data_IF_718125888524
#
_entry.id   IF_718125888524
#
_cell.length_a   1.000
_cell.length_b   1.000
_cell.length_c   1.000
_cell.angle_alpha   90.00
_cell.angle_beta   90.00
_cell.angle_gamma   90.00
#
_symmetry.space_group_name_H-M   'P 1'
#
loop_
_entity.id
_entity.type
_entity.pdbx_description
1 polymer ?
#
# COMPACT_ATOMS: atom_id res chain seq x y z
N UNK A 1 0.40 -39.17 -21.28
CA UNK A 1 -1.42 -39.79 -20.50
C UNK A 1 -1.03 -38.20 -19.29
N UNK A 2 -1.80 -37.18 -19.61
CA UNK A 2 -1.73 -35.78 -18.84
C UNK A 2 -2.84 -35.92 -17.67
N UNK A 3 -1.95 -35.98 -16.55
CA UNK A 3 -3.17 -36.00 -14.74
C UNK A 3 -4.40 -34.91 -15.21
N UNK A 4 -5.57 -36.06 -15.17
CA UNK A 4 -6.53 -35.46 -15.03
C UNK A 4 -6.59 -33.86 -13.68
N UNK A 5 -5.90 -34.06 -13.34
CA UNK A 5 -6.19 -32.84 -11.79
C UNK A 5 -5.50 -31.59 -12.59
N UNK A 6 -4.71 -31.38 -13.80
CA UNK A 6 -4.33 -30.33 -14.33
C UNK A 6 -5.36 -30.05 -15.37
N UNK A 7 -6.50 -30.28 -15.99
CA UNK A 7 -7.72 -29.72 -16.76
C UNK A 7 -8.73 -28.96 -15.90
N UNK A 8 -8.74 -29.43 -14.29
CA UNK A 8 -9.54 -28.87 -13.07
C UNK A 8 -8.96 -26.68 -12.94
N UNK A 9 -7.79 -26.67 -13.13
CA UNK A 9 -7.26 -25.64 -12.68
C UNK A 9 -7.79 -24.48 -13.73
N UNK A 10 -7.87 -24.60 -14.95
CA UNK A 10 -8.38 -23.61 -16.19
C UNK A 10 -9.70 -23.16 -16.43
N UNK A 11 -10.84 -23.39 -15.28
CA UNK A 11 -12.35 -23.56 -15.92
C UNK A 11 -13.38 -23.29 -15.53
N UNK A 12 -13.12 -24.29 -14.10
CA UNK A 12 -13.90 -24.72 -13.52
C UNK A 12 -13.69 -24.81 -12.03
N UNK A 13 -14.06 -23.08 -11.14
CA UNK A 13 -14.42 -23.54 -9.82
C UNK A 13 -14.59 -21.80 -9.62
N UNK A 14 -14.72 -21.09 -10.51
CA UNK A 14 -15.58 -19.68 -10.73
C UNK A 14 -16.83 -20.17 -10.22
N UNK A 15 -17.55 -21.11 -10.36
CA UNK A 15 -19.08 -21.53 -9.83
C UNK A 15 -18.95 -22.00 -8.24
N UNK A 16 -18.08 -22.55 -8.14
CA UNK A 16 -17.87 -22.40 -6.48
C UNK A 16 -17.56 -21.41 -5.25
N UNK A 17 -17.31 -20.46 -6.23
CA UNK A 17 -17.14 -18.73 -5.50
C UNK A 17 -18.46 -18.45 -5.70
N UNK A 18 -18.92 -18.24 -4.60
CA UNK A 18 -20.58 -17.77 -4.43
C UNK A 18 -21.46 -18.51 -4.81
N UNK A 19 -22.20 -19.36 -4.04
CA UNK A 19 -23.29 -19.75 -4.43
C UNK A 19 -24.60 -18.85 -4.31
N UNK A 20 -24.45 -17.92 -3.50
CA UNK A 20 -25.23 -16.51 -3.48
C UNK A 20 -24.87 -15.58 -2.99
N UNK A 21 -24.84 -14.79 -4.45
CA UNK A 21 -24.31 -13.50 -4.14
C UNK A 21 -25.37 -12.26 -3.91
N UNK A 22 -26.68 -13.07 -2.95
CA UNK A 22 -27.59 -12.01 -3.16
C UNK A 22 -27.31 -11.80 -1.17
N UNK A 23 -26.29 -12.67 -0.78
CA UNK A 23 -26.52 -12.57 0.60
C UNK A 23 -25.01 -12.05 1.25
N UNK A 24 -24.44 -11.14 0.38
CA UNK A 24 -22.87 -10.57 0.40
C UNK A 24 -23.07 -8.71 0.37
N UNK A 25 -23.89 -8.29 0.52
CA UNK A 25 -24.34 -6.80 0.13
C UNK A 25 -24.25 -6.23 1.83
N UNK A 26 -24.16 -6.93 2.76
CA UNK A 26 -24.36 -6.40 4.03
C UNK A 26 -23.05 -6.29 4.72
N UNK A 27 -22.81 -4.94 4.91
CA UNK A 27 -21.94 -4.95 6.34
C UNK A 27 -21.81 -5.66 7.37
N UNK A 28 -20.59 -6.78 7.45
CA UNK A 28 -20.30 -7.50 8.22
C UNK A 28 -20.49 -6.55 9.90
N UNK A 29 -21.41 -7.35 10.64
CA UNK A 29 -20.93 -6.95 12.23
C UNK A 29 -20.33 -6.83 12.45
N UNK A 30 -18.86 -7.70 12.35
CA UNK A 30 -17.21 -7.35 12.69
C UNK A 30 -16.72 -6.51 12.19
N UNK A 31 -17.46 -5.36 11.89
CA UNK A 31 -16.32 -4.11 11.11
C UNK A 31 -17.10 -2.89 12.13
N UNK A 32 -16.07 -2.28 13.16
CA UNK A 32 -15.98 -1.63 13.91
C UNK A 32 -15.95 0.03 13.40
N UNK A 33 -16.67 0.69 13.54
CA UNK A 33 -15.96 2.73 13.62
C UNK A 33 -15.12 2.58 14.03
N UNK A 34 -13.69 3.37 13.74
CA UNK A 34 -12.75 4.15 14.64
C UNK A 34 -12.99 4.99 15.52
N UNK A 35 -14.18 5.71 15.79
CA UNK A 35 -14.42 6.47 16.66
C UNK A 35 -14.65 5.64 17.94
N UNK A 36 -15.30 4.24 17.50
CA UNK A 36 -15.94 3.62 19.31
C UNK A 36 -14.39 3.31 19.70
N UNK A 37 -13.41 3.20 18.94
CA UNK A 37 -12.29 2.37 19.24
C UNK A 37 -11.58 3.68 20.08
N UNK A 38 -11.54 4.89 19.19
CA UNK A 38 -10.94 6.10 19.50
C UNK A 38 -11.84 6.51 21.03
N UNK A 39 -12.73 6.59 21.21
CA UNK A 39 -13.42 6.35 22.42
C UNK A 39 -12.79 5.86 24.08
N UNK A 40 -12.19 4.97 23.63
CA UNK A 40 -11.99 3.91 24.49
C UNK A 40 -10.36 5.17 25.40
N UNK A 41 -10.61 5.00 27.16
CA UNK A 41 -9.02 5.90 27.56
C UNK A 41 -8.38 4.48 26.61
N UNK A 42 -6.93 5.38 26.98
CA UNK A 42 -5.68 4.76 26.45
C UNK A 42 -5.39 4.76 28.09
N UNK A 43 -4.60 3.62 28.27
CA UNK A 43 -3.99 3.46 29.65
C UNK A 43 -2.92 4.53 29.94
N UNK A 44 -2.77 4.30 31.24
CA UNK A 44 -1.19 5.34 31.71
C UNK A 44 -0.15 4.60 30.96
N UNK A 45 -0.36 4.01 31.06
CA UNK A 45 0.97 3.47 30.50
C UNK A 45 1.14 2.42 28.93
N UNK A 46 1.51 3.05 28.08
CA UNK A 46 1.03 2.35 26.48
C UNK A 46 2.35 1.73 25.76
N UNK A 47 3.44 1.75 26.93
CA UNK A 47 4.96 1.20 26.61
C UNK A 47 4.47 -0.18 26.85
N UNK A 48 3.71 -0.44 27.91
CA UNK A 48 4.03 -2.05 27.32
C UNK A 48 3.25 -2.77 26.12
N UNK A 49 2.00 -2.17 25.74
CA UNK A 49 1.74 -2.57 24.44
C UNK A 49 2.57 -2.68 23.62
N UNK A 50 3.39 -1.03 23.48
CA UNK A 50 4.29 -0.92 22.06
C UNK A 50 5.32 -1.75 22.33
N UNK A 51 6.06 -2.38 23.23
CA UNK A 51 7.00 -3.20 23.59
C UNK A 51 6.55 -4.54 23.17
N UNK A 52 5.02 -4.91 22.84
CA UNK A 52 4.52 -6.25 22.29
C UNK A 52 4.53 -6.15 20.52
N UNK A 53 4.23 -4.98 20.09
CA UNK A 53 4.33 -4.53 19.09
C UNK A 53 5.68 -4.74 17.83
N UNK A 54 5.50 -5.53 16.60
CA UNK A 54 6.52 -4.87 15.49
C UNK A 54 6.11 -4.26 14.32
N UNK A 55 6.62 -3.29 13.77
CA UNK A 55 6.30 -2.51 12.31
C UNK A 55 6.36 -3.74 11.35
N UNK A 56 5.78 -4.09 10.27
CA UNK A 56 6.38 -4.69 9.11
C UNK A 56 5.86 -3.88 7.79
N UNK A 57 6.94 -3.38 7.22
CA UNK A 57 6.76 -2.88 6.02
C UNK A 57 7.03 -3.51 4.48
N UNK A 58 6.27 -3.68 3.55
CA UNK A 58 6.20 -4.41 2.77
C UNK A 58 7.14 -3.47 1.44
N UNK A 59 8.08 -4.21 1.54
CA UNK A 59 9.54 -3.67 0.22
C UNK A 59 9.88 -3.65 -0.70
N UNK A 60 8.82 -4.95 -1.33
CA UNK A 60 9.24 -5.78 -2.40
C UNK A 60 9.20 -5.02 -3.87
N UNK A 61 8.58 -4.12 -3.54
CA UNK A 61 8.01 -2.89 -5.07
C UNK A 61 9.47 -2.16 -5.24
N UNK A 62 8.96 -2.32 -6.42
CA UNK A 62 10.20 -1.35 -7.27
C UNK A 62 9.38 0.05 -7.69
N UNK A 63 10.33 1.19 -7.82
CA UNK A 63 9.65 2.62 -8.40
C UNK A 63 9.28 2.94 -9.79
N UNK A 64 9.49 1.02 -10.86
CA UNK A 64 9.08 1.62 -11.85
C UNK A 64 7.97 2.66 -12.29
N UNK A 65 6.88 2.37 -12.25
CA UNK A 65 5.67 3.03 -12.24
C UNK A 65 5.97 4.63 -12.62
N UNK A 66 6.75 5.21 -11.28
CA UNK A 66 7.49 6.46 -11.59
C UNK A 66 8.91 6.95 -12.16
N UNK A 67 8.84 5.71 -13.01
CA UNK A 67 10.17 5.86 -13.65
C UNK A 67 11.67 5.26 -12.93
N UNK A 68 12.04 5.16 -11.87
CA UNK A 68 12.60 4.75 -10.93
C UNK A 68 13.61 2.97 -10.78
N UNK A 69 14.54 3.03 -10.92
CA UNK A 69 15.19 1.32 -11.06
C UNK A 69 15.34 0.63 -9.83
N UNK A 70 15.48 1.36 -8.41
CA UNK A 70 15.73 0.61 -6.93
C UNK A 70 14.11 1.00 -6.62
N UNK A 71 14.70 0.17 -5.21
CA UNK A 71 12.94 0.04 -4.69
C UNK A 71 12.05 1.43 -4.54
N UNK A 72 11.03 1.22 -3.86
CA UNK A 72 9.78 2.34 -4.03
C UNK A 72 10.62 3.13 -3.10
N UNK A 73 10.63 2.52 -1.79
CA UNK A 73 11.09 2.88 -0.55
C UNK A 73 12.10 4.12 -0.46
N UNK A 74 12.98 4.03 -1.85
CA UNK A 74 13.97 4.98 -1.79
C UNK A 74 13.51 6.14 -2.66
N UNK A 75 12.52 6.39 -3.15
CA UNK A 75 11.95 7.83 -3.77
C UNK A 75 12.13 8.79 -2.64
N UNK A 76 12.58 9.71 -2.69
CA UNK A 76 12.20 10.87 -2.37
C UNK A 76 10.97 11.83 -1.69
N UNK A 77 10.06 11.98 -0.90
CA UNK A 77 9.05 12.03 -0.71
C UNK A 77 8.83 13.63 0.11
N UNK A 78 10.16 13.93 1.03
CA UNK A 78 9.51 15.15 1.17
C UNK A 78 10.93 15.48 1.96
N UNK A 79 11.53 16.97 1.56
CA UNK A 79 12.82 17.42 1.98
C UNK A 79 14.27 16.44 2.10
N UNK A 80 13.88 16.04 0.96
CA UNK A 80 15.03 14.96 0.74
C UNK A 80 14.50 13.40 1.25
N UNK A 81 13.53 13.40 2.39
CA UNK A 81 13.52 12.07 3.16
C UNK A 81 12.58 11.04 2.23
N UNK A 82 12.73 9.76 1.62
CA UNK A 82 12.51 9.08 1.16
C UNK A 82 11.26 8.42 2.02
N UNK A 83 10.57 7.43 1.71
CA UNK A 83 9.47 6.82 2.12
C UNK A 83 10.25 6.07 3.66
N UNK A 84 11.53 5.49 3.39
CA UNK A 84 11.99 4.45 4.74
C UNK A 84 13.03 5.96 5.43
N UNK A 85 13.26 6.40 4.97
CA UNK A 85 13.42 8.06 5.97
C UNK A 85 12.06 8.09 7.19
N UNK A 86 11.13 8.03 6.20
CA UNK A 86 9.88 8.77 7.35
C UNK A 86 9.72 7.83 8.14
N UNK A 87 9.41 6.60 8.04
CA UNK A 87 9.05 5.07 8.47
C UNK A 87 9.85 5.17 9.77
N UNK A 88 11.22 5.33 9.41
CA UNK A 88 12.78 5.38 10.70
C UNK A 88 12.57 6.25 11.85
N UNK A 89 12.07 7.25 10.99
CA UNK A 89 11.64 8.80 12.63
C UNK A 89 10.59 8.74 12.93
N UNK A 90 9.37 7.93 12.19
CA UNK A 90 8.16 7.77 12.97
C UNK A 90 8.42 6.82 13.76
N UNK A 91 8.90 5.55 13.86
CA UNK A 91 9.37 4.71 14.65
C UNK A 91 10.46 4.97 16.02
N UNK A 92 11.15 5.48 15.32
CA UNK A 92 12.47 6.51 16.04
C UNK A 92 11.66 7.56 17.35
N UNK A 93 10.80 8.32 16.69
CA UNK A 93 10.21 9.40 17.60
C UNK A 93 9.48 8.39 18.66
N UNK A 94 8.36 7.40 18.20
CA UNK A 94 7.99 6.48 18.61
C UNK A 94 8.69 5.73 19.99
N UNK A 95 9.72 5.62 19.96
CA UNK A 95 11.06 4.53 20.74
C UNK A 95 11.51 5.92 21.72
N UNK A 96 11.65 6.88 21.19
CA UNK A 96 12.05 7.86 22.25
C UNK A 96 11.40 8.06 23.29
N UNK A 97 10.15 8.51 22.52
CA UNK A 97 8.71 9.00 23.23
C UNK A 97 8.15 8.56 24.35
N UNK A 98 7.99 7.32 24.20
CA UNK A 98 7.71 6.62 24.89
C UNK A 98 8.05 5.39 25.97
N UNK A 99 9.80 5.48 25.69
CA UNK A 99 10.97 5.12 26.45
C UNK A 99 10.60 3.22 25.74
N UNK A 100 10.52 3.17 24.74
CA UNK A 100 10.15 1.36 23.78
C UNK A 100 11.02 1.04 23.36
N UNK A 101 11.31 -0.24 22.79
CA UNK A 101 12.02 -0.59 21.25
C UNK A 101 10.95 -1.46 20.82
N UNK A 102 10.04 -0.76 19.67
CA UNK A 102 9.68 -1.30 18.64
C UNK A 102 10.49 -1.44 17.26
N UNK A 103 10.87 -2.75 16.71
CA UNK A 103 11.54 -3.26 15.77
C UNK A 103 10.78 -2.47 14.42
N UNK A 104 11.58 -2.35 13.49
CA UNK A 104 11.10 -2.42 12.35
C UNK A 104 11.51 -3.75 11.28
N UNK A 105 10.52 -4.46 10.79
CA UNK A 105 10.66 -5.27 9.37
C UNK A 105 10.37 -4.90 8.36
N UNK A 106 11.56 -5.09 7.50
CA UNK A 106 11.43 -4.92 5.73
C UNK A 106 10.96 -6.26 5.29
N UNK A 107 9.89 -6.32 4.79
CA UNK A 107 9.45 -8.16 3.37
C UNK A 107 10.34 -7.17 2.50
N UNK A 108 11.86 -7.09 1.83
CA UNK A 108 12.15 -7.24 0.56
C UNK A 108 11.64 -8.16 -0.85
N UNK A 109 11.85 -8.39 -1.94
CA UNK A 109 12.44 -9.04 -2.61
C UNK A 109 13.44 -9.10 -3.62
N UNK A 110 13.70 -10.42 -4.13
CA UNK A 110 14.91 -10.19 -4.73
C UNK A 110 15.44 -9.08 -5.67
N UNK A 111 14.32 -8.14 -6.18
CA UNK A 111 14.76 -7.13 -6.69
C UNK A 111 15.06 -5.75 -5.73
N UNK A 112 15.11 -6.01 -5.01
CA UNK A 112 14.99 -4.69 -3.58
C UNK A 112 16.08 -4.96 -2.78
N UNK A 113 15.93 -6.57 -2.22
CA UNK A 113 17.01 -6.77 -0.97
C UNK A 113 18.36 -6.31 -1.07
N UNK A 114 19.13 -6.02 -2.14
CA UNK A 114 20.56 -6.03 -1.78
C UNK A 114 20.78 -4.54 -2.17
N UNK A 115 19.90 -3.51 -2.93
CA UNK A 115 20.04 -2.18 -2.60
C UNK A 115 19.02 -1.43 -1.54
N UNK A 116 18.39 -1.98 -0.65
CA UNK A 116 17.29 -1.93 0.56
C UNK A 116 18.85 -2.09 1.82
N UNK A 117 19.78 -3.24 1.81
CA UNK A 117 20.72 -3.68 2.75
C UNK A 117 21.93 -2.63 2.95
N UNK A 118 22.16 -1.96 1.47
CA UNK A 118 23.24 -1.12 1.22
C UNK A 118 23.01 0.24 2.21
N UNK A 119 21.51 0.70 1.66
CA UNK A 119 20.92 1.90 2.29
C UNK A 119 20.96 1.45 3.88
N UNK A 120 20.43 0.71 4.71
CA UNK A 120 20.13 0.56 6.24
C UNK A 120 21.42 0.80 6.99
N UNK A 121 22.64 0.91 6.21
CA UNK A 121 23.78 1.24 6.97
C UNK A 121 23.48 3.11 7.19
N UNK A 122 23.08 3.64 6.69
CA UNK A 122 22.75 5.30 7.16
C UNK A 122 21.81 5.15 8.60
N UNK A 123 21.05 4.23 9.02
CA UNK A 123 20.20 3.81 10.29
C UNK A 123 20.73 3.64 11.44
N UNK A 124 21.93 2.91 11.67
CA UNK A 124 22.56 2.62 12.43
C UNK A 124 23.22 3.13 13.80
N UNK A 125 22.65 4.55 13.61
CA UNK A 125 23.27 5.45 14.93
C UNK A 125 21.56 5.80 15.58
N UNK A 126 20.37 5.16 14.66
CA UNK A 126 18.72 5.23 15.36
C UNK A 126 18.53 4.83 16.41
N UNK A 127 17.23 5.10 16.92
CA UNK A 127 16.55 4.59 18.14
C UNK A 127 16.19 3.35 17.45
N UNK A 128 16.16 2.71 16.48
CA UNK A 128 15.16 1.47 15.94
C UNK A 128 16.11 1.03 15.59
N UNK A 129 15.56 -1.11 15.70
CA UNK A 129 15.90 -1.99 15.19
C UNK A 129 15.44 -2.32 14.08
N UNK A 130 16.07 -2.73 13.02
CA UNK A 130 15.86 -2.65 11.90
C UNK A 130 16.15 -4.20 11.05
N UNK A 131 15.28 -5.06 11.11
CA UNK A 131 15.28 -6.20 10.52
C UNK A 131 14.73 -6.03 9.34
N UNK A 132 15.38 -7.39 8.40
CA UNK A 132 14.85 -7.87 6.95
C UNK A 132 15.11 -9.00 6.53
N UNK A 133 14.00 -9.52 5.97
CA UNK A 133 13.99 -10.88 5.46
C UNK A 133 13.31 -10.67 3.32
N UNK A 134 13.77 -11.62 3.08
CA UNK A 134 13.31 -11.65 1.46
C UNK A 134 12.28 -12.78 1.33
N UNK A 135 11.22 -12.29 1.02
CA UNK A 135 10.06 -13.25 0.32
C UNK A 135 10.32 -14.28 -0.94
N UNK A 136 9.81 -14.97 -1.19
CA UNK A 136 9.88 -16.25 -1.87
C UNK A 136 10.17 -15.69 -3.75
N UNK A 137 11.16 -16.81 -4.21
CA UNK A 137 10.95 -16.58 -5.73
C UNK A 137 10.34 -17.47 -6.71
N UNK A 138 9.32 -16.90 -7.20
CA UNK A 138 8.79 -17.95 -8.25
C UNK A 138 9.16 -17.99 -9.76
N UNK A 139 9.15 -19.34 -10.30
CA UNK A 139 9.61 -19.34 -11.94
C UNK A 139 7.95 -18.86 -12.60
N UNK A 140 7.93 -17.90 -13.28
CA UNK A 140 7.41 -17.73 -14.35
C UNK A 140 6.80 -18.61 -15.37
N UNK A 141 5.49 -18.49 -15.34
CA UNK A 141 4.82 -19.64 -15.80
C UNK A 141 4.52 -19.71 -17.65
N UNK A 142 4.74 -20.20 -18.94
CA UNK A 142 4.39 -19.34 -20.15
C UNK A 142 2.66 -20.15 -20.24
N UNK A 143 2.08 -18.97 -20.73
CA UNK A 143 0.79 -19.07 -21.14
C UNK A 143 0.35 -20.53 -21.51
N UNK A 144 1.06 -20.27 -22.67
CA UNK A 144 0.63 -21.39 -23.43
C UNK A 144 1.27 -23.30 -23.53
N UNK A 145 2.10 -23.10 -22.81
CA UNK A 145 2.59 -24.71 -22.68
C UNK A 145 2.04 -24.91 -21.12
N UNK A 146 1.95 -24.24 -20.28
CA UNK A 146 1.91 -24.42 -18.94
C UNK A 146 3.43 -24.63 -17.48
N UNK A 147 4.34 -24.15 -18.79
CA UNK A 147 5.77 -25.06 -18.07
C UNK A 147 6.10 -23.71 -17.48
N UNK A 148 7.51 -23.95 -16.45
CA UNK A 148 7.93 -22.54 -16.14
C UNK A 148 9.01 -21.95 -17.47
N UNK A 149 8.86 -21.07 -17.21
CA UNK A 149 9.75 -20.17 -17.98
C UNK A 149 11.51 -20.40 -17.67
N UNK A 150 11.61 -20.41 -16.37
CA UNK A 150 12.97 -20.18 -15.82
C UNK A 150 13.52 -21.83 -16.06
N UNK A 151 15.14 -21.74 -17.21
CA UNK A 151 15.32 -23.16 -17.09
C UNK A 151 16.47 -23.89 -16.08
N UNK A 152 16.96 -22.53 -15.82
CA UNK A 152 17.94 -22.46 -14.75
C UNK A 152 17.79 -21.95 -13.34
N UNK A 153 18.66 -22.04 -12.15
CA UNK A 153 18.75 -21.26 -11.21
C UNK A 153 19.45 -19.94 -11.46
N UNK A 154 19.68 -19.55 -12.09
CA UNK A 154 20.36 -18.25 -12.51
C UNK A 154 19.19 -16.78 -12.41
N UNK A 155 19.87 -15.33 -12.17
CA UNK A 155 19.11 -14.80 -11.68
C UNK A 155 19.27 -13.60 -12.26
N UNK A 156 20.19 -13.48 -12.80
CA UNK A 156 21.06 -12.12 -13.68
C UNK A 156 21.00 -12.29 -15.03
N UNK A 157 20.82 -11.07 -15.45
CA UNK A 157 20.76 -10.89 -17.00
C UNK A 157 19.12 -11.13 -17.92
N UNK A 158 19.09 -11.81 -18.75
CA UNK A 158 17.58 -12.22 -19.15
C UNK A 158 17.33 -13.33 -18.50
N UNK A 159 18.09 -14.22 -18.05
CA UNK A 159 17.16 -14.96 -16.74
C UNK A 159 16.04 -14.18 -15.70
N UNK A 160 16.44 -13.03 -15.06
CA UNK A 160 15.86 -11.94 -14.19
C UNK A 160 14.22 -12.42 -14.40
N UNK A 161 14.01 -12.05 -15.69
CA UNK A 161 12.63 -11.96 -16.14
C UNK A 161 12.03 -13.41 -16.14
N UNK A 162 12.81 -14.47 -16.34
CA UNK A 162 12.14 -15.80 -15.28
C UNK A 162 11.51 -15.83 -14.54
N UNK A 163 11.91 -14.88 -13.38
CA UNK A 163 11.34 -14.47 -11.71
C UNK A 163 10.28 -14.04 -11.48
N UNK A 164 9.74 -13.97 -10.27
CA UNK A 164 8.55 -12.86 -9.81
C UNK A 164 8.84 -13.16 -8.48
N UNK A 165 7.90 -12.05 -7.81
CA UNK A 165 8.04 -12.08 -6.04
C UNK A 165 6.34 -12.79 -6.17
N UNK A 166 6.08 -13.84 -5.26
CA UNK A 166 4.34 -14.27 -5.46
C UNK A 166 3.14 -13.18 -4.70
N UNK A 167 3.93 -12.22 -4.76
CA UNK A 167 2.72 -11.11 -4.03
C UNK A 167 2.83 -11.61 -2.67
N UNK A 168 2.14 -9.90 -2.05
CA UNK A 168 2.15 -9.92 -0.60
C UNK A 168 2.04 -11.02 0.59
N UNK A 169 1.33 -12.20 -0.05
CA UNK A 169 0.95 -13.23 0.38
C UNK A 169 1.30 -14.18 1.01
N UNK A 170 2.81 -13.57 0.40
CA UNK A 170 3.81 -14.76 0.45
C UNK A 170 4.74 -14.49 1.93
N UNK A 171 4.32 -13.43 2.85
CA UNK A 171 4.60 -12.73 4.08
C UNK A 171 4.41 -14.11 4.77
N UNK A 172 3.53 -14.70 5.28
CA UNK A 172 3.50 -15.65 6.14
C UNK A 172 4.56 -17.01 6.03
N UNK A 173 4.79 -17.56 4.84
CA UNK A 173 5.85 -18.58 4.78
C UNK A 173 7.28 -17.81 4.52
N UNK A 174 7.71 -16.76 4.16
CA UNK A 174 8.73 -16.14 4.25
C UNK A 174 9.26 -15.77 5.76
N UNK A 175 8.05 -15.39 6.34
CA UNK A 175 8.34 -14.34 7.68
C UNK A 175 8.83 -15.68 8.78
N UNK A 176 7.83 -16.93 8.67
CA UNK A 176 8.44 -18.26 9.74
C UNK A 176 9.52 -18.73 8.62
N UNK A 177 9.88 -19.04 7.35
CA UNK A 177 11.08 -19.13 6.86
C UNK A 177 12.52 -18.72 7.44
N UNK A 178 12.10 -17.43 7.53
CA UNK A 178 13.04 -16.18 8.24
C UNK A 178 14.29 -16.54 9.24
N UNK A 179 12.94 -17.44 10.28
CA UNK A 179 13.63 -17.94 11.73
C UNK A 179 13.46 -16.39 12.72
N UNK A 180 12.94 -15.19 11.67
CA UNK A 180 12.26 -14.37 12.79
C UNK A 180 11.28 -14.32 13.30
N UNK A 181 9.97 -14.64 13.12
CA UNK A 181 8.89 -14.82 13.52
C UNK A 181 9.37 -15.60 15.12
N UNK A 182 9.99 -16.33 15.14
CA UNK A 182 10.39 -17.23 16.32
C UNK A 182 11.17 -16.54 17.01
N UNK A 183 12.41 -15.61 16.88
CA UNK A 183 12.97 -14.53 17.19
C UNK A 183 12.01 -13.30 18.14
N UNK A 184 11.04 -12.93 17.37
CA UNK A 184 9.66 -11.70 17.79
C UNK A 184 9.42 -12.45 18.84
N UNK A 185 8.88 -13.57 19.12
CA UNK A 185 8.25 -14.30 19.65
C UNK A 185 8.54 -14.79 21.31
N UNK A 186 9.78 -14.92 20.89
CA UNK A 186 10.72 -14.99 21.94
C UNK A 186 11.08 -14.09 22.81
N UNK A 187 10.91 -12.95 21.59
CA UNK A 187 11.69 -11.70 22.24
C UNK A 187 10.73 -11.07 22.90
N UNK A 188 9.12 -11.48 23.19
CA UNK A 188 7.96 -11.13 24.26
C UNK A 188 6.99 -10.42 23.37
N UNK A 189 7.17 -10.47 21.58
CA UNK A 189 6.40 -9.75 20.91
C UNK A 189 4.97 -10.41 20.38
N UNK A 190 4.06 -9.69 20.23
CA UNK A 190 2.40 -10.50 20.10
C UNK A 190 2.26 -10.15 18.69
N UNK A 191 2.33 -9.12 18.53
CA UNK A 191 1.68 -8.53 16.78
C UNK A 191 2.78 -7.87 16.17
N UNK A 192 2.20 -8.07 14.60
CA UNK A 192 2.63 -7.43 13.70
C UNK A 192 1.53 -6.48 12.65
N UNK A 193 2.20 -5.09 12.91
CA UNK A 193 1.42 -4.30 12.01
C UNK A 193 1.73 -4.03 10.77
N UNK A 194 1.83 -4.92 9.67
CA UNK A 194 1.83 -4.60 8.17
C UNK A 194 1.29 -3.52 7.41
N UNK A 195 1.69 -2.64 6.86
CA UNK A 195 1.52 -1.89 6.10
C UNK A 195 2.73 -2.07 4.50
N UNK A 196 1.86 -1.11 3.74
CA UNK A 196 2.64 -1.00 2.28
C UNK A 196 3.69 0.34 2.90
N UNK A 197 5.36 0.13 2.35
CA UNK A 197 5.76 1.13 2.45
C UNK A 197 5.30 2.76 1.98
N UNK A 198 4.64 2.44 1.05
CA UNK A 198 4.42 3.86 0.03
C UNK A 198 2.84 4.28 0.83
N UNK A 199 2.65 4.14 2.07
CA UNK A 199 1.19 4.42 2.49
C UNK A 199 1.91 5.21 3.60
N UNK A 200 2.16 6.31 3.52
CA UNK A 200 2.42 7.67 4.08
C UNK A 200 1.56 8.07 5.63
N UNK A 201 0.14 7.20 5.11
CA UNK A 201 -0.89 7.24 6.20
C UNK A 201 -1.06 6.39 7.42
N UNK A 202 -0.43 4.86 7.07
CA UNK A 202 0.15 3.81 8.46
C UNK A 202 1.03 4.14 9.17
N UNK A 203 0.67 5.04 10.11
CA UNK A 203 1.25 5.13 11.14
C UNK A 203 1.01 4.04 12.24
N UNK A 204 1.74 4.14 12.97
CA UNK A 204 1.23 3.20 14.40
C UNK A 204 -0.22 3.76 15.40
N UNK A 205 -1.05 3.00 15.28
CA UNK A 205 -2.23 3.85 16.03
C UNK A 205 -2.30 3.28 17.20
N UNK A 206 -2.35 3.83 18.48
CA UNK A 206 -2.51 3.72 20.01
C UNK A 206 -3.69 3.21 20.18
N UNK A 207 -5.00 3.56 19.35
CA UNK A 207 -6.60 3.29 20.11
C UNK A 207 -6.25 1.73 19.65
N UNK A 208 -6.03 1.35 18.35
CA UNK A 208 -5.79 0.05 17.66
C UNK A 208 -4.93 -1.00 18.37
N UNK A 209 -3.68 -0.11 18.81
CA UNK A 209 -3.06 -1.12 19.67
C UNK A 209 -3.74 -1.73 20.89
N UNK A 210 -4.11 -0.44 21.43
CA UNK A 210 -4.90 -0.68 23.12
C UNK A 210 -6.23 -1.41 22.61
N UNK A 211 -7.05 -1.52 21.60
CA UNK A 211 -8.16 -2.14 21.71
C UNK A 211 -7.73 -3.78 21.49
N UNK A 212 -6.91 -3.87 20.52
CA UNK A 212 -5.98 -5.16 20.79
C UNK A 212 -5.57 -5.89 21.72
N UNK A 213 -4.42 -5.21 22.94
CA UNK A 213 -4.37 -5.50 23.85
C UNK A 213 -5.21 -5.80 25.04
N UNK A 214 -6.62 -4.97 25.24
CA UNK A 214 -7.24 -5.02 26.38
C UNK A 214 -8.17 -6.25 26.46
N UNK A 215 -8.63 -6.74 24.96
CA UNK A 215 -9.13 -7.77 25.03
C UNK A 215 -9.02 -9.31 25.49
N UNK A 216 -9.98 -10.05 26.56
CA UNK A 216 -9.70 -11.06 27.29
C UNK A 216 -9.13 -12.01 26.33
N UNK A 217 -8.09 -12.76 26.80
CA UNK A 217 -7.22 -13.89 26.25
C UNK A 217 -7.81 -14.56 25.06
N UNK A 218 -9.08 -15.20 25.97
CA UNK A 218 -10.17 -16.09 25.13
C UNK A 218 -10.68 -15.64 23.98
N UNK A 219 -10.74 -13.89 23.67
CA UNK A 219 -11.64 -13.34 22.52
C UNK A 219 -10.76 -12.79 22.10
N UNK A 220 -9.25 -12.44 21.95
CA UNK A 220 -8.39 -12.03 21.47
C UNK A 220 -8.58 -11.77 20.02
N UNK A 221 -8.83 -10.71 19.42
CA UNK A 221 -8.77 -10.76 17.62
C UNK A 221 -7.39 -11.10 17.14
N UNK A 222 -7.07 -11.98 16.56
CA UNK A 222 -5.85 -12.37 16.02
C UNK A 222 -5.55 -11.75 14.67
N UNK A 223 -6.77 -11.13 13.91
CA UNK A 223 -6.61 -10.58 12.95
C UNK A 223 -7.33 -9.30 12.58
N UNK A 224 -7.05 -7.74 12.48
CA UNK A 224 -7.34 -6.82 12.30
C UNK A 224 -6.88 -6.43 10.89
N UNK A 225 -8.13 -5.87 9.69
CA UNK A 225 -7.61 -5.65 8.93
C UNK A 225 -8.44 -3.82 8.74
N UNK A 226 -7.56 -2.64 8.73
CA UNK A 226 -8.19 -1.61 8.42
C UNK A 226 -9.29 -1.19 6.87
N UNK A 227 -10.02 -1.15 7.06
CA UNK A 227 -10.91 -0.91 5.95
C UNK A 227 -11.15 1.17 5.94
N UNK A 228 -11.28 1.59 5.18
CA UNK A 228 -11.79 3.08 4.69
C UNK A 228 -12.85 3.09 3.65
N UNK A 229 -13.87 4.18 3.75
CA UNK A 229 -15.04 4.66 3.13
C UNK A 229 -14.42 4.66 1.52
N UNK A 230 -15.19 3.84 0.70
CA UNK A 230 -14.66 3.95 -0.99
C UNK A 230 -15.10 5.24 -1.38
N UNK A 231 -14.41 5.89 -2.13
CA UNK A 231 -14.10 7.04 -3.42
C UNK A 231 -14.86 6.25 -4.56
N UNK A 232 -15.30 7.20 -5.16
CA UNK A 232 -15.06 6.95 -6.80
C UNK A 232 -13.68 6.79 -7.56
N UNK A 233 -12.64 6.53 -7.07
CA UNK A 233 -10.93 6.10 -7.24
C UNK A 233 -10.81 5.14 -6.63
N UNK A 234 -11.77 4.19 -5.88
CA UNK A 234 -11.26 3.04 -4.88
C UNK A 234 -12.44 2.03 -5.34
N UNK A 235 -13.42 2.40 -6.25
CA UNK A 235 -14.46 1.36 -6.64
C UNK A 235 -13.75 -0.37 -7.26
N UNK A 236 -12.36 -0.12 -7.28
CA UNK A 236 -11.70 -1.59 -7.78
C UNK A 236 -11.74 -2.08 -6.92
N UNK A 237 -10.99 -1.53 -5.95
CA UNK A 237 -10.22 -2.13 -4.35
C UNK A 237 -11.23 -3.63 -3.85
N UNK A 238 -10.58 -4.10 -3.24
CA UNK A 238 -11.11 -5.38 -2.58
C UNK A 238 -12.07 -5.03 -1.49
N UNK A 239 -13.11 -5.94 -0.83
CA UNK A 239 -13.97 -5.14 0.26
C UNK A 239 -14.14 -6.30 1.36
N UNK A 240 -14.51 -6.08 2.48
CA UNK A 240 -14.64 -6.90 3.42
C UNK A 240 -16.29 -7.12 3.24
N UNK A 241 -16.39 -9.02 2.91
CA UNK A 241 -17.79 -9.32 3.41
C UNK A 241 -17.83 -10.43 4.79
N UNK A 242 -19.05 -10.75 4.51
CA UNK A 242 -19.30 -11.85 5.57
C UNK A 242 -19.41 -13.27 4.96
N UNK A 243 -18.83 -14.42 5.12
CA UNK A 243 -19.27 -15.49 4.14
C UNK A 243 -18.95 -16.82 5.08
N UNK A 244 -20.11 -17.58 4.85
CA UNK A 244 -19.77 -18.69 6.17
C UNK A 244 -19.30 -18.40 7.44
N UNK A 245 -20.12 -17.53 8.18
CA UNK A 245 -19.67 -16.74 9.42
C UNK A 245 -18.03 -15.99 9.90
N UNK A 246 -17.60 -16.06 8.65
CA UNK A 246 -16.42 -15.91 8.68
C UNK A 246 -15.97 -14.35 8.07
N UNK A 247 -15.00 -13.59 8.09
CA UNK A 247 -14.80 -12.25 7.49
C UNK A 247 -13.94 -13.12 6.23
N UNK A 248 -14.05 -12.27 5.12
CA UNK A 248 -13.31 -12.96 3.82
C UNK A 248 -13.21 -11.34 3.05
N UNK A 249 -12.08 -11.34 2.52
CA UNK A 249 -11.83 -9.88 1.71
C UNK A 249 -12.25 -10.43 -0.15
N UNK A 250 -13.11 -9.79 -0.77
CA UNK A 250 -13.57 -9.86 -2.12
C UNK A 250 -13.12 -9.26 -2.69
N UNK A 251 -12.49 -9.62 -3.68
CA UNK A 251 -11.64 -9.18 -4.48
C UNK A 251 -12.66 -9.32 -5.73
N UNK A 252 -12.51 -8.25 -7.07
CA UNK A 252 -12.85 -7.94 -8.07
C UNK A 252 -12.66 -9.13 -9.13
N UNK A 253 -11.50 -9.84 -9.05
CA UNK A 253 -11.14 -11.03 -9.88
C UNK A 253 -12.23 -12.33 -9.64
N UNK A 254 -12.95 -12.08 -8.04
CA UNK A 254 -13.28 -13.49 -7.94
C UNK A 254 -14.84 -13.46 -7.74
N UNK A 255 -14.86 -11.75 -8.36
CA UNK A 255 -16.92 -11.61 -8.81
C UNK A 255 -16.90 -12.30 -9.96
N UNK A 256 -18.01 -12.53 -10.35
CA UNK A 256 -18.55 -13.44 -11.53
C UNK A 256 -19.10 -11.88 -12.43
N UNK A 257 -18.65 -11.99 -14.02
CA UNK A 257 -18.63 -10.87 -14.25
C UNK A 257 -20.08 -10.09 -14.52
N UNK A 258 -21.46 -10.93 -14.44
CA UNK A 258 -22.49 -10.28 -14.60
C UNK A 258 -22.74 -9.51 -13.29
N UNK A 259 -21.94 -10.06 -12.52
CA UNK A 259 -22.02 -8.69 -10.88
C UNK A 259 -20.73 -7.89 -10.36
N UNK A 260 -19.68 -7.83 -11.37
CA UNK A 260 -18.88 -6.67 -11.84
C UNK A 260 -19.52 -5.05 -11.56
N UNK A 261 -20.24 -4.42 -11.85
CA UNK A 261 -20.91 -3.62 -11.52
C UNK A 261 -21.59 -3.29 -10.60
N UNK A 262 -22.67 -3.96 -9.92
CA UNK A 262 -22.78 -4.56 -7.94
C UNK A 262 -21.60 -4.04 -7.30
N UNK A 263 -21.09 -4.83 -7.58
CA UNK A 263 -19.17 -4.82 -6.73
C UNK A 263 -18.64 -3.80 -6.59
N UNK A 264 -19.12 -2.97 -7.84
CA UNK A 264 -18.67 -1.56 -8.09
C UNK A 264 -19.56 -0.42 -7.13
N UNK A 265 -20.60 -0.69 -6.99
CA UNK A 265 -21.82 0.48 -6.36
C UNK A 265 -20.66 0.63 -5.11
N UNK A 266 -20.64 1.69 -4.67
CA UNK A 266 -20.33 2.35 -3.31
C UNK A 266 -21.53 2.30 -2.92
N UNK A 267 -23.06 2.47 -3.16
CA UNK A 267 -24.09 1.81 -2.29
C UNK A 267 -24.33 0.77 -1.81
N UNK A 268 -23.59 -0.40 -2.23
CA UNK A 268 -23.87 -1.81 -1.56
C UNK A 268 -22.26 -1.75 -1.01
N UNK A 269 -21.20 -1.82 -1.42
CA UNK A 269 -20.17 -1.83 -0.78
C UNK A 269 -19.53 -0.48 -0.75
N UNK A 270 -19.64 -0.27 0.66
CA UNK A 270 -19.07 1.10 1.15
C UNK A 270 -17.67 1.33 1.40
N UNK A 271 -16.87 0.03 1.92
CA UNK A 271 -15.80 0.17 2.35
C UNK A 271 -15.06 -0.49 1.51
N UNK A 272 -13.22 -0.33 1.66
CA UNK A 272 -12.34 -1.12 0.55
C UNK A 272 -10.97 -1.62 1.87
N UNK A 273 -10.27 -2.41 1.35
CA UNK A 273 -9.24 -2.59 2.44
C UNK A 273 -8.07 -1.63 2.26
N UNK A 274 -7.40 -0.95 2.83
CA UNK A 274 -6.44 -0.17 2.92
C UNK A 274 -4.92 -0.80 2.96
N UNK A 275 -5.10 -2.45 3.21
CA UNK A 275 -3.89 -3.14 3.43
C UNK A 275 -2.90 -2.53 4.79
N UNK A 276 -3.37 -1.64 5.67
CA UNK A 276 -2.98 -1.77 6.50
C UNK A 276 -3.56 -3.09 7.96
N UNK A 277 -2.75 -3.88 8.42
CA UNK A 277 -3.01 -5.17 9.02
C UNK A 277 -2.51 -5.42 9.68
N UNK A 278 -3.11 -5.80 11.39
CA UNK A 278 -2.98 -6.07 12.67
C UNK A 278 -2.56 -7.54 12.84
N UNK A 279 -2.10 -8.28 13.05
CA UNK A 279 -1.98 -9.80 12.84
C UNK A 279 -0.99 -10.51 14.16
N UNK A 280 -1.60 -11.22 14.99
CA UNK A 280 -1.12 -11.91 15.87
C UNK A 280 0.10 -12.95 15.67
N UNK A 281 0.94 -13.15 16.11
CA UNK A 281 2.06 -13.56 15.76
C UNK A 281 2.37 -15.25 16.15
N UNK A 282 1.60 -15.32 17.54
CA UNK A 282 1.14 -16.47 17.90
C UNK A 282 0.31 -17.34 16.42
N UNK A 283 -0.75 -17.30 15.81
CA UNK A 283 -2.11 -17.75 15.17
C UNK A 283 -0.98 -17.67 13.24
N UNK A 284 -0.21 -16.57 13.25
CA UNK A 284 0.33 -17.16 12.32
C UNK A 284 1.49 -18.86 11.91
N UNK A 285 2.03 -18.35 13.31
CA UNK A 285 2.90 -19.81 13.88
C UNK A 285 1.93 -20.55 13.36
N UNK A 286 0.44 -20.85 14.22
CA UNK A 286 -0.05 -21.86 14.42
C UNK A 286 -0.53 -22.03 13.05
N UNK A 287 -0.94 -21.24 12.44
CA UNK A 287 -1.69 -21.66 11.05
C UNK A 287 -0.22 -21.88 9.75
N UNK A 288 0.26 -21.36 10.37
CA UNK A 288 1.78 -21.85 8.96
C UNK A 288 1.79 -23.73 9.59
N UNK A 289 2.25 -23.89 10.50
CA UNK A 289 2.47 -25.23 11.26
C UNK A 289 1.50 -26.55 10.80
N UNK A 290 -0.17 -25.70 11.15
CA UNK A 290 -0.77 -26.50 10.44
C UNK A 290 -1.41 -26.77 9.41
N UNK A 291 -0.58 -25.69 8.35
CA UNK A 291 -1.27 -25.82 6.78
C UNK A 291 -2.44 -25.43 6.53
N UNK A 292 -2.93 -24.65 7.48
CA UNK A 292 -4.37 -24.02 7.40
C UNK A 292 -4.28 -22.96 6.47
N UNK A 293 -3.10 -21.74 6.22
CA UNK A 293 -3.25 -20.60 5.89
C UNK A 293 -4.00 -20.74 4.36
N UNK A 294 -5.05 -20.20 4.15
CA UNK A 294 -6.36 -20.37 2.93
C UNK A 294 -6.10 -19.05 2.32
N UNK A 295 -5.50 -18.82 1.16
CA UNK A 295 -5.61 -17.64 -0.02
C UNK A 295 -5.88 -17.98 -1.21
N UNK A 296 -7.16 -16.97 -1.54
CA UNK A 296 -7.55 -16.87 -3.03
C UNK A 296 -6.15 -16.83 -4.18
N UNK A 297 -6.40 -17.44 -5.09
CA UNK A 297 -5.06 -17.73 -5.92
C UNK A 297 -5.03 -16.32 -6.97
N UNK A 298 -4.17 -15.53 -7.56
CA UNK A 298 -4.59 -14.32 -8.12
C UNK A 298 -3.80 -14.69 -9.11
N UNK A 299 -4.59 -14.76 -10.28
CA UNK A 299 -3.69 -15.73 -12.05
C UNK A 299 -3.56 -13.59 -12.78
N UNK A 300 -2.21 -13.78 -12.34
CA UNK A 300 -2.15 -12.21 -13.21
C UNK A 300 -1.13 -12.78 -14.61
N UNK A 301 -1.97 -12.25 -15.69
CA UNK A 301 -1.05 -12.46 -16.68
C UNK A 301 -0.35 -11.61 -17.80
N UNK A 302 1.10 -11.32 -17.95
CA UNK A 302 1.95 -10.34 -18.27
C UNK A 302 2.46 -10.91 -19.52
N UNK A 303 2.83 -9.75 -20.26
CA UNK A 303 3.84 -10.02 -21.63
C UNK A 303 5.21 -9.79 -21.06
N UNK A 304 6.11 -10.01 -21.10
CA UNK A 304 7.49 -10.24 -20.85
C UNK A 304 8.14 -9.24 -22.55
N UNK A 305 8.74 -7.98 -21.97
CA UNK A 305 10.30 -7.86 -23.13
C UNK A 305 10.03 -9.31 -24.26
N UNK A 306 10.05 -9.00 -25.39
CA UNK A 306 10.20 -9.95 -26.61
C UNK A 306 8.75 -10.66 -26.77
N UNK A 307 7.62 -9.92 -26.35
CA UNK A 307 6.39 -10.68 -26.78
C UNK A 307 5.97 -11.82 -26.03
N UNK A 308 6.71 -12.87 -24.92
CA UNK A 308 6.38 -13.72 -24.71
C UNK A 308 5.14 -13.69 -23.81
N UNK A 309 4.37 -14.41 -23.47
CA UNK A 309 3.14 -14.09 -22.87
C UNK A 309 2.88 -15.43 -21.27
N UNK A 310 3.03 -14.73 -20.23
CA UNK A 310 3.65 -15.29 -19.20
C UNK A 310 2.25 -15.26 -18.05
N UNK A 311 2.48 -16.51 -17.24
CA UNK A 311 0.93 -16.46 -16.03
C UNK A 311 2.22 -15.94 -15.02
N UNK A 312 1.91 -14.94 -14.00
CA UNK A 312 2.45 -15.57 -12.32
C UNK A 312 1.04 -15.48 -11.35
N UNK A 313 1.46 -16.65 -10.22
CA UNK A 313 0.35 -16.95 -9.31
C UNK A 313 0.82 -16.01 -7.89
N UNK A 314 -0.12 -15.68 -7.56
CA UNK A 314 0.33 -15.02 -6.50
C UNK A 314 -0.74 -14.68 -5.30
N UNK A 315 -0.64 -14.44 -4.25
CA UNK A 315 -1.93 -14.61 -3.17
C UNK A 315 -1.54 -13.10 -2.38
N UNK A 316 -2.81 -12.52 -1.74
CA UNK A 316 -3.07 -11.40 -1.40
C UNK A 316 -2.90 -11.73 0.49
N UNK A 317 -2.50 -10.88 1.40
CA UNK A 317 -1.96 -10.57 2.80
C UNK A 317 -3.02 -10.90 3.40
N UNK A 318 -4.19 -9.87 2.87
CA UNK A 318 -5.35 -9.59 3.56
C UNK A 318 -6.68 -10.70 2.98
N UNK A 319 -6.28 -11.54 1.88
CA UNK A 319 -7.17 -12.81 1.41
C UNK A 319 -7.03 -14.04 2.92
N UNK A 320 -6.26 -13.85 3.85
CA UNK A 320 -5.73 -14.76 4.82
C UNK A 320 -6.70 -14.57 5.61
N UNK A 321 -7.56 -13.14 6.15
CA UNK A 321 -8.32 -12.86 7.25
C UNK A 321 -9.56 -14.40 7.48
N UNK A 322 -9.80 -15.33 6.46
CA UNK A 322 -10.74 -15.63 6.57
C UNK A 322 -10.45 -17.12 7.42
N UNK A 323 -8.63 -17.26 7.72
CA UNK A 323 -8.01 -18.18 8.60
C UNK A 323 -8.36 -17.84 9.87
N UNK A 324 -7.46 -17.06 10.11
CA UNK A 324 -7.51 -16.05 11.23
C UNK A 324 -9.13 -16.34 12.74
N UNK A 325 -8.77 -16.81 13.59
CA UNK A 325 -9.89 -16.58 14.96
C UNK A 325 -10.20 -15.22 14.87
N UNK A 326 -11.71 -15.36 15.43
CA UNK A 326 -11.90 -13.81 16.05
C UNK A 326 -11.50 -12.68 14.90
N UNK A 327 -11.62 -12.98 13.83
CA UNK A 327 -10.80 -11.18 12.93
C UNK A 327 -11.96 -10.21 12.80
N UNK A 328 -11.33 -9.22 12.62
CA UNK A 328 -12.00 -7.75 12.62
C UNK A 328 -11.91 -6.70 11.78
N UNK A 329 -12.46 -6.54 11.51
CA UNK A 329 -12.33 -5.00 10.55
C UNK A 329 -12.70 -3.78 11.48
N UNK A 330 -12.05 -2.48 10.69
CA UNK A 330 -11.98 -1.46 11.47
C UNK A 330 -11.95 -0.43 10.53
N UNK A 331 -13.45 0.61 10.50
CA UNK A 331 -13.50 1.22 9.52
C UNK A 331 -12.73 2.77 9.83
N UNK A 332 -10.96 3.18 9.49
CA UNK A 332 -10.68 4.21 9.94
C UNK A 332 -10.66 4.93 8.87
N UNK A 333 -10.18 6.38 9.39
CA UNK A 333 -10.42 7.42 8.46
C UNK A 333 -9.32 7.30 7.51
N UNK A 334 -9.89 8.11 6.23
CA UNK A 334 -8.78 8.58 5.05
C UNK A 334 -7.45 8.98 5.60
N UNK A 335 -7.10 9.66 6.59
CA UNK A 335 -5.79 9.73 7.14
C UNK A 335 -5.10 8.67 7.21
N UNK A 336 -5.36 7.70 7.56
CA UNK A 336 -4.81 6.25 7.47
C UNK A 336 -4.63 6.02 6.40
N UNK A 337 -4.97 5.91 5.03
CA UNK A 337 -4.94 5.82 3.59
C UNK A 337 -4.43 7.01 2.92
N UNK A 338 -3.48 7.04 2.62
CA UNK A 338 -2.56 7.88 1.89
C UNK A 338 -1.51 7.41 0.80
N UNK A 339 -1.97 6.40 0.31
CA UNK A 339 -0.34 5.64 -0.62
C UNK A 339 -0.19 6.71 -1.40
N UNK A 340 0.97 6.63 -1.96
CA UNK A 340 1.55 7.43 -2.84
C UNK A 340 1.96 6.31 -4.50
N UNK A 341 1.47 6.55 -5.13
CA UNK A 341 1.19 5.55 -6.35
C UNK A 341 1.85 5.93 -7.97
N UNK A 342 1.70 7.19 -7.61
CA UNK A 342 2.13 8.38 -8.90
C UNK A 342 2.61 9.52 -8.69
N UNK A 343 3.31 10.23 -9.86
CA UNK A 343 3.87 11.75 -9.28
C UNK A 343 2.64 12.43 -8.61
N UNK A 344 1.26 12.39 -9.31
CA UNK A 344 0.07 13.36 -8.61
C UNK A 344 -0.19 13.30 -7.32
N UNK A 345 -0.11 12.21 -6.56
CA UNK A 345 -0.09 11.70 -4.97
C UNK A 345 1.42 12.16 -4.81
N UNK A 346 2.09 12.39 -5.30
CA UNK A 346 3.87 13.08 -5.08
C UNK A 346 3.54 14.53 -4.87
N UNK A 347 2.65 15.24 -5.91
CA UNK A 347 2.66 16.55 -5.64
C UNK A 347 1.49 17.12 -4.56
N UNK A 348 0.63 16.33 -4.14
CA UNK A 348 0.09 16.15 -3.19
C UNK A 348 0.61 16.29 -1.69
N UNK A 349 1.26 15.18 -1.22
CA UNK A 349 2.12 15.04 -0.40
C UNK A 349 3.56 16.19 0.07
N UNK A 350 4.41 16.76 -1.07
CA UNK A 350 5.30 17.75 -1.02
C UNK A 350 4.80 18.96 -1.09
N UNK A 351 3.40 19.14 -1.16
CA UNK A 351 2.55 20.27 -1.02
C UNK A 351 2.53 20.89 1.04
N UNK A 352 2.24 22.18 0.45
CA UNK A 352 2.02 22.72 2.22
C UNK A 352 0.60 22.31 2.40
N UNK A 353 -0.49 21.38 1.53
CA UNK A 353 -1.88 20.50 2.29
C UNK A 353 -1.34 20.02 3.38
N UNK A 354 0.11 19.62 3.39
CA UNK A 354 0.51 18.22 4.43
C UNK A 354 1.89 19.06 4.90
N UNK A 355 1.78 19.18 6.31
CA UNK A 355 3.01 19.09 7.84
C UNK A 355 3.65 17.68 7.89
N UNK A 356 4.73 18.15 7.68
CA UNK A 356 5.44 16.83 8.27
C UNK A 356 6.16 17.09 9.71
N UNK A 357 5.73 16.42 10.68
CA UNK A 357 6.04 16.16 11.99
C UNK A 357 6.76 14.93 12.50
N UNK A 358 8.01 14.69 13.16
CA UNK A 358 8.51 13.03 13.67
C UNK A 358 8.40 12.37 12.12
N UNK A 359 8.18 12.27 10.72
CA UNK A 359 8.01 11.49 9.66
C UNK A 359 6.74 10.94 9.27
N UNK A 360 5.61 11.71 10.24
CA UNK A 360 4.56 11.62 10.30
C UNK A 360 3.93 12.92 9.25
N UNK A 361 2.91 12.63 8.19
CA UNK A 361 2.29 13.74 7.53
C UNK A 361 0.79 13.68 8.23
N UNK A 362 0.79 14.94 8.42
CA UNK A 362 -1.04 15.60 8.75
C UNK A 362 -1.48 16.28 7.94
N UNK A 363 -2.52 16.65 7.77
CA UNK A 363 -3.06 17.53 6.42
C UNK A 363 -3.20 19.03 7.46
N UNK A 364 -3.03 20.40 6.87
CA UNK A 364 -2.62 21.44 7.45
C UNK A 364 -3.93 21.72 7.89
N UNK A 365 -3.76 21.90 9.38
CA UNK A 365 -5.03 23.16 10.05
C UNK A 365 -5.49 24.09 9.27
N UNK A 366 -4.75 24.52 8.37
CA UNK A 366 -5.51 25.63 7.91
C UNK A 366 -6.02 25.45 6.30
N UNK A 367 -6.39 23.56 6.28
CA UNK A 367 -7.41 23.38 5.22
C UNK A 367 -8.48 23.49 5.85
N UNK A 368 -9.28 24.70 4.82
CA UNK A 368 -10.76 24.83 5.27
C UNK A 368 -11.40 23.70 4.91
N UNK A 369 -11.45 22.91 4.09
CA UNK A 369 -11.67 21.34 4.12
C UNK A 369 -11.66 20.46 3.95
N UNK A 370 -11.62 18.93 4.60
CA UNK A 370 -11.04 17.78 5.42
C UNK A 370 -10.55 17.10 3.70
N UNK A 371 -10.87 16.93 2.79
CA UNK A 371 -11.41 16.63 1.40
C UNK A 371 -9.40 16.97 1.01
N UNK A 372 -8.85 15.74 0.31
CA UNK A 372 -7.74 15.87 -0.12
C UNK A 372 -8.82 16.58 -1.60
N UNK A 373 -7.52 17.78 -2.35
CA UNK A 373 -7.76 17.90 -3.87
C UNK A 373 -7.88 16.69 -4.54
N UNK A 374 -8.78 16.78 -6.07
CA UNK A 374 -7.89 16.18 -6.80
C UNK A 374 -6.95 16.35 -8.16
N UNK A 375 -5.83 16.03 -7.98
CA UNK A 375 -4.87 16.10 -8.41
C UNK A 375 -4.43 14.87 -9.69
N UNK A 376 -4.57 15.73 -11.31
CA UNK A 376 -4.16 14.42 -12.37
C UNK A 376 -3.13 15.72 -13.27
N UNK A 377 -1.82 14.60 -12.96
CA UNK A 377 -0.89 15.01 -13.92
C UNK A 377 -0.41 14.08 -15.40
N UNK A 378 -0.41 14.88 -16.68
CA UNK A 378 -0.54 14.14 -17.92
C UNK A 378 0.84 13.24 -18.22
N UNK A 379 1.18 12.78 -18.83
CA UNK A 379 2.45 11.87 -19.18
C UNK A 379 3.48 12.64 -18.95
N UNK A 380 3.75 13.63 -19.09
CA UNK A 380 4.86 13.80 -19.18
C UNK A 380 5.48 14.66 -17.81
N UNK A 381 4.68 14.16 -16.54
CA UNK A 381 5.07 14.10 -15.46
C UNK A 381 5.36 12.51 -14.21
N UNK A 382 4.77 11.19 -15.66
CA UNK A 382 5.23 10.21 -14.79
C UNK A 382 6.37 9.80 -14.69
N UNK A 383 7.19 10.01 -14.60
CA UNK A 383 8.65 10.04 -14.34
C UNK A 383 9.37 10.81 -13.11
N UNK A 384 9.75 10.65 -11.83
CA UNK A 384 10.14 11.18 -10.72
C UNK A 384 11.02 12.38 -11.35
N UNK A 385 12.15 12.10 -12.17
CA UNK A 385 12.55 12.98 -12.61
C UNK A 385 12.40 14.33 -13.35
N UNK A 386 11.52 14.06 -14.25
CA UNK A 386 10.77 15.00 -15.42
C UNK A 386 9.35 15.73 -14.37
N UNK A 387 8.84 15.26 -13.35
CA UNK A 387 8.33 15.90 -12.29
C UNK A 387 9.32 17.13 -11.97
N UNK A 388 10.16 16.45 -11.63
CA UNK A 388 11.14 17.17 -10.58
C UNK A 388 11.72 18.46 -11.15
N UNK A 389 12.03 18.13 -12.29
CA UNK A 389 12.04 19.19 -13.08
C UNK A 389 11.41 20.30 -13.51
N UNK A 390 10.38 20.02 -13.83
CA UNK A 390 8.69 20.55 -14.08
C UNK A 390 8.39 22.10 -13.25
N UNK A 391 8.85 21.42 -11.98
CA UNK A 391 8.23 22.24 -10.97
C UNK A 391 9.62 22.79 -10.30
N UNK A 392 9.98 24.30 -10.67
CA UNK A 392 10.97 24.94 -9.92
C UNK A 392 10.87 24.80 -8.13
N UNK A 393 9.46 25.09 -8.15
CA UNK A 393 9.03 25.12 -6.58
C UNK A 393 7.64 23.97 -6.29
N UNK A 394 7.80 23.50 -5.57
CA UNK A 394 6.03 22.89 -5.48
C UNK A 394 5.22 24.43 -5.07
N UNK A 395 3.77 24.56 -5.42
CA UNK A 395 3.10 25.35 -6.07
C UNK A 395 1.97 25.36 -4.21
N UNK A 396 1.79 26.20 -3.95
CA UNK A 396 0.90 26.36 -2.88
C UNK A 396 -0.58 26.13 -3.31
N UNK A 397 -0.81 24.78 -2.41
CA UNK A 397 -2.04 24.10 -2.94
C UNK A 397 -3.35 24.10 -1.94
N UNK A 398 -3.29 24.89 -1.01
CA UNK A 398 -3.91 24.82 0.53
C UNK A 398 -5.29 25.14 0.46
N UNK A 399 -5.66 26.31 -1.30
CA UNK A 399 -7.17 26.29 -2.07
C UNK A 399 -7.18 25.81 -2.61
N UNK A 400 -6.99 24.47 -2.95
CA UNK A 400 -7.02 24.02 -4.33
C UNK A 400 -7.89 22.56 -4.05
N UNK A 401 -9.14 22.50 -5.29
CA UNK A 401 -9.90 21.43 -5.20
C UNK A 401 -9.31 20.56 -6.36
N UNK A 402 -9.33 20.95 -7.56
CA UNK A 402 -8.90 20.43 -8.59
C UNK A 402 -7.86 20.60 -9.82
N UNK A 403 -6.92 19.76 -9.55
CA UNK A 403 -5.72 20.31 -11.18
C UNK A 403 -5.96 19.37 -12.03
N UNK A 404 -5.77 19.54 -12.97
CA UNK A 404 -5.68 19.08 -14.10
C UNK A 404 -4.51 19.64 -15.04
N UNK A 405 -3.71 18.72 -15.36
CA UNK A 405 -2.45 19.05 -15.91
C UNK A 405 -2.34 18.39 -17.26
N UNK A 406 -2.42 18.40 -18.46
CA UNK A 406 -1.78 17.98 -19.36
C UNK A 406 -0.74 18.60 -20.37
N UNK A 407 0.21 17.93 -21.42
CA UNK A 407 0.45 18.62 -22.11
C UNK A 407 2.50 18.75 -21.77
N UNK A 408 3.16 19.47 -22.39
CA UNK A 408 4.39 19.76 -22.47
C UNK A 408 4.49 21.56 -20.99
N UNK A 409 4.07 21.34 -19.89
CA UNK A 409 3.56 22.28 -18.96
C UNK A 409 4.66 21.90 -18.07
N UNK A 410 5.51 23.69 -17.76
CA UNK A 410 6.56 24.17 -16.55
C UNK A 410 6.01 24.76 -15.59
N UNK A 411 6.35 25.06 -14.19
CA UNK A 411 5.99 26.03 -13.25
C UNK A 411 6.96 26.53 -12.37
N UNK A 412 6.95 27.54 -12.76
CA UNK A 412 8.14 28.58 -12.06
C UNK A 412 8.06 28.44 -10.43
N UNK A 413 8.96 29.24 -9.64
CA UNK A 413 8.61 29.41 -8.01
C UNK A 413 7.74 29.92 -7.45
N UNK A 414 6.72 28.95 -6.65
CA UNK A 414 6.08 30.32 -5.70
C UNK A 414 4.58 30.77 -6.58
N UNK A 415 4.30 29.55 -7.61
CA UNK A 415 3.02 29.53 -7.85
C UNK A 415 2.23 29.33 -6.98
N UNK A 416 0.75 29.80 -6.72
CA UNK A 416 -0.41 29.55 -6.10
C UNK A 416 -1.41 28.68 -6.94
N UNK A 417 -1.77 27.48 -6.62
CA UNK A 417 -3.28 27.00 -7.44
C UNK A 417 -4.39 27.05 -5.99
N UNK A 418 -5.63 27.43 -6.66
CA UNK A 418 -6.66 27.97 -6.18
C UNK A 418 -8.24 27.21 -6.65
N UNK A 419 -9.02 26.30 -5.65
CA UNK A 419 -10.19 25.98 -6.29
C UNK A 419 -10.34 25.26 -7.61
N UNK A 420 -10.77 25.46 -8.88
CA UNK A 420 -10.44 24.46 -10.12
C UNK A 420 -9.34 25.31 -11.27
N UNK A 421 -7.92 24.18 -11.22
CA UNK A 421 -7.71 24.76 -12.12
C UNK A 421 -7.32 23.62 -13.46
N UNK A 422 -7.34 23.92 -14.34
CA UNK A 422 -7.18 22.91 -15.79
C UNK A 422 -5.97 24.01 -16.53
N UNK A 423 -5.26 23.10 -17.05
CA UNK A 423 -3.86 23.59 -17.97
C UNK A 423 -3.50 22.78 -18.89
N UNK A 424 -3.95 22.61 -20.07
CA UNK A 424 -4.13 21.82 -21.35
C UNK A 424 -2.95 22.66 -22.42
N UNK A 425 -1.69 22.11 -22.58
CA UNK A 425 -0.65 22.14 -23.78
C UNK A 425 -1.14 21.35 -24.47
N UNK A 426 -1.18 21.30 -25.75
CA UNK A 426 -1.91 20.69 -26.85
C UNK A 426 -0.60 19.83 -27.51
N UNK A 427 -0.70 19.07 -28.42
CA UNK A 427 0.69 18.25 -29.01
C UNK A 427 1.51 19.39 -29.90
N UNK A 428 2.38 19.72 -29.31
CA UNK A 428 3.77 20.18 -29.86
C UNK A 428 3.93 21.79 -29.76
N UNK A 429 2.62 22.07 -28.41
CA UNK A 429 2.48 23.54 -27.69
C UNK A 429 3.15 23.01 -26.43
N UNK A 430 3.79 23.88 -25.40
CA UNK A 430 4.49 24.11 -24.61
C UNK A 430 4.06 25.24 -23.65
N UNK A 431 3.67 25.26 -22.37
CA UNK A 431 3.22 26.20 -21.75
C UNK A 431 4.01 26.16 -20.12
N UNK A 432 4.98 27.53 -20.61
CA UNK A 432 5.84 27.91 -18.99
C UNK A 432 4.98 28.59 -17.70
N UNK A 433 4.54 28.30 -16.74
CA UNK A 433 3.69 28.67 -15.88
C UNK A 433 4.18 29.73 -15.39
N UNK A 434 4.59 31.10 -15.35
CA UNK A 434 5.59 32.57 -14.68
C UNK A 434 6.00 31.81 -13.16
N UNK A 435 6.81 32.31 -12.25
CA UNK A 435 6.74 32.39 -11.04
C UNK A 435 5.85 33.30 -10.52
N UNK A 436 4.95 33.25 -9.72
CA UNK A 436 4.51 33.77 -8.73
C UNK A 436 3.00 34.19 -9.12
N UNK A 437 2.83 33.18 -10.30
CA UNK A 437 1.23 32.83 -10.82
C UNK A 437 0.30 32.45 -9.62
N UNK A 438 -0.42 33.53 -9.65
CA UNK A 438 -1.78 32.69 -9.20
C UNK A 438 -3.06 32.47 -10.02
N UNK A 439 -3.21 31.03 -10.06
CA UNK A 439 -4.33 30.47 -10.78
C UNK A 439 -5.37 30.29 -9.66
N UNK A 440 -6.92 31.05 -10.28
CA UNK A 440 -8.08 30.53 -9.36
C UNK A 440 -8.96 30.43 -10.23
N UNK A 441 -9.56 29.10 -10.00
CA UNK A 441 -10.81 28.65 -10.68
C UNK A 441 -10.75 29.24 -12.78
N UNK A 442 -9.69 28.68 -13.22
CA UNK A 442 -9.00 28.78 -14.42
C UNK A 442 -8.82 27.74 -14.93
N UNK A 443 -9.69 28.07 -16.58
CA UNK A 443 -8.78 26.87 -17.64
C UNK A 443 -7.95 27.84 -18.41
N UNK A 444 -6.23 27.01 -18.42
CA UNK A 444 -5.20 27.66 -19.13
C UNK A 444 -5.03 26.96 -20.07
N UNK A 445 -4.80 27.45 -21.61
CA UNK A 445 -4.65 26.59 -22.52
C UNK A 445 -3.70 27.26 -23.45
N UNK A 446 -3.19 26.55 -24.75
CA UNK A 446 -2.02 27.69 -25.54
C UNK A 446 -0.84 27.27 -25.86
N UNK A 447 0.02 28.34 -26.52
CA UNK A 447 1.57 28.21 -26.08
C UNK A 447 2.43 29.10 -25.88
N UNK A 448 3.00 29.06 -24.59
CA UNK A 448 4.06 30.27 -24.04
C UNK A 448 5.56 29.85 -23.67
N UNK A 449 6.14 30.48 -24.02
CA UNK A 449 7.50 30.06 -23.93
C UNK A 449 8.21 31.30 -23.22
N UNK A 450 8.92 30.91 -21.80
CA UNK A 450 9.45 31.96 -21.05
C UNK A 450 11.32 31.88 -20.70
N UNK A 451 12.16 32.79 -22.06
CA UNK A 451 12.89 32.08 -21.73
C UNK A 451 13.64 33.19 -21.11
N UNK A 452 14.85 32.85 -20.79
CA UNK A 452 15.98 33.85 -19.60
C UNK A 452 16.69 34.48 -20.29
N UNK A 453 16.29 36.58 -20.32
CA UNK A 453 17.23 37.30 -20.96
C UNK A 453 18.28 37.69 -20.25
#
# INVERSE_FOLDING_TARGET
MVNPHLQTLCGLDSNRAMRDYCVLGRIPHKIHPYDKIKAQVLPDSVAASLNKLVVVKLNGGLGTSMGCKGPKSVISVRNENTFLDLTVHQIEHLNKTFNVDVPLVLMNSFNTDEDTKKILQKYTHHRVHIHTFNQSRYPRINKESLLPVAKDLGVHGDHGDAWYPPGHGDIYASFYNSGLLDQLITAGKEYIFVSNIDNLGATVDLFILNHLMTQPKDKRCEFIMEVTDKTRADVKGGTLIQYDDKLRLLEIAQVPKAHVDEFKSVTKFKIFNTNNLWISLAAIKRLHEQNAMDMEIIVNPKTLDGGLNVIQLETAVGAAIKAFDNALGVNVPRSRFLPVKTSSDLLLVMSNLYSLDAGSLTMSKKREFPSTPHVKLGSSFTKVHDFLMRFESIPDMLELDHLTVSGDVTFGKNVSLKGTVIIIANHGDRIDIPAGAVLENKIVSGNLRILDH
#
